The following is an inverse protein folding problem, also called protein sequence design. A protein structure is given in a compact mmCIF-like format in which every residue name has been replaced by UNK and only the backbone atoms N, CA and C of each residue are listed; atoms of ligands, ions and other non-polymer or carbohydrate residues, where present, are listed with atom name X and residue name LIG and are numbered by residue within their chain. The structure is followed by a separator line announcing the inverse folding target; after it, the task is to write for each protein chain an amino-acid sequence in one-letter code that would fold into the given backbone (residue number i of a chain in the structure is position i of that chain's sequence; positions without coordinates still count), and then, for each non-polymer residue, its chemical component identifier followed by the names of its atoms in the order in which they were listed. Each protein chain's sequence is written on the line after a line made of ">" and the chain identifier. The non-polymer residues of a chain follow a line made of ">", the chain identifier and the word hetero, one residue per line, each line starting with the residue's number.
data_IF_518424997948
#
_entry.id   IF_518424997948
#
_cell.length_a   1.000
_cell.length_b   1.000
_cell.length_c   1.000
_cell.angle_alpha   90.00
_cell.angle_beta   90.00
_cell.angle_gamma   90.00
#
_symmetry.space_group_name_H-M   'P 1'
#
loop_
_entity.id
_entity.type
_entity.pdbx_description
1 polymer ?
#
# COMPACT_ATOMS: atom_id res chain seq x y z
N UNK A 1 2.54 10.85 20.48
CA UNK A 1 1.19 10.24 21.41
C UNK A 1 2.02 8.46 21.10
N UNK A 2 2.03 7.69 20.07
CA UNK A 2 1.87 6.47 20.43
C UNK A 2 3.55 6.17 21.56
N UNK A 3 4.92 6.74 21.30
CA UNK A 3 5.66 6.41 21.95
C UNK A 3 5.69 6.98 23.81
N UNK A 4 4.78 8.19 24.00
CA UNK A 4 4.03 8.69 25.35
C UNK A 4 3.29 7.55 25.69
N UNK A 5 2.17 6.77 25.13
CA UNK A 5 1.44 5.45 25.53
C UNK A 5 2.58 4.15 25.98
N UNK A 6 3.15 3.93 24.49
CA UNK A 6 4.18 3.27 25.29
C UNK A 6 5.09 3.07 26.31
N UNK A 7 4.99 4.24 26.86
CA UNK A 7 6.14 4.04 27.92
C UNK A 7 5.08 4.44 29.28
N UNK A 8 3.82 4.59 29.17
CA UNK A 8 3.08 4.64 30.03
C UNK A 8 2.69 3.09 30.56
N UNK A 9 2.29 2.90 29.46
CA UNK A 9 1.90 1.33 29.61
C UNK A 9 3.23 0.21 29.73
N UNK A 10 4.39 0.65 29.31
CA UNK A 10 5.22 -0.47 29.74
C UNK A 10 6.24 -0.23 30.88
N UNK A 11 5.52 1.47 32.00
CA UNK A 11 6.07 1.79 33.29
C UNK A 11 4.84 1.24 34.11
N UNK A 12 4.24 0.92 33.72
CA UNK A 12 2.69 0.67 33.94
C UNK A 12 2.21 1.83 34.83
N UNK A 13 2.13 2.88 34.69
CA UNK A 13 1.83 4.42 35.54
C UNK A 13 0.41 4.11 35.05
N UNK A 14 -0.28 4.13 34.32
CA UNK A 14 -1.69 4.01 34.48
C UNK A 14 -2.35 2.77 35.12
N UNK A 15 -3.41 3.49 36.16
CA UNK A 15 -3.79 2.33 36.76
C UNK A 15 -5.02 1.62 35.74
N UNK A 16 -4.62 0.18 36.03
CA UNK A 16 -6.09 -0.64 35.45
C UNK A 16 -6.78 -0.03 34.05
N UNK A 17 -8.13 0.15 34.87
CA UNK A 17 -8.86 1.19 33.81
C UNK A 17 -8.91 2.53 33.18
N UNK A 18 -8.47 2.85 34.10
CA UNK A 18 -7.77 4.56 33.77
C UNK A 18 -6.98 4.38 32.62
N UNK A 19 -6.06 3.47 32.33
CA UNK A 19 -4.85 2.96 31.34
C UNK A 19 -5.69 2.33 30.10
N UNK A 20 -6.61 1.80 29.94
CA UNK A 20 -7.35 1.16 29.22
C UNK A 20 -8.11 2.19 28.47
N UNK A 21 -8.95 3.37 29.39
CA UNK A 21 -9.86 4.34 28.79
C UNK A 21 -9.02 5.29 27.68
N UNK A 22 -7.89 5.56 28.58
CA UNK A 22 -6.87 6.60 27.76
C UNK A 22 -6.57 6.07 26.36
N UNK A 23 -5.56 5.01 26.80
CA UNK A 23 -5.46 3.70 25.21
C UNK A 23 -6.78 3.93 24.22
N UNK A 24 -7.87 3.88 24.43
CA UNK A 24 -9.24 3.52 23.64
C UNK A 24 -8.90 4.99 23.10
N UNK A 25 -9.03 5.83 23.50
CA UNK A 25 -9.11 7.14 23.46
C UNK A 25 -7.91 7.90 22.66
N UNK A 26 -7.08 7.37 22.91
CA UNK A 26 -5.57 8.00 22.10
C UNK A 26 -5.72 7.18 20.42
N UNK A 27 -6.02 5.80 20.46
CA UNK A 27 -6.24 5.14 19.55
C UNK A 27 -7.60 5.74 18.98
N UNK A 28 -8.51 6.44 19.10
CA UNK A 28 -10.06 6.77 18.16
C UNK A 28 -9.35 8.50 17.89
N UNK A 29 -8.30 9.09 18.45
CA UNK A 29 -7.32 10.19 17.88
C UNK A 29 -6.62 9.92 16.78
N UNK A 30 -5.92 9.20 17.14
CA UNK A 30 -5.10 8.76 16.35
C UNK A 30 -5.83 8.25 14.95
N UNK A 31 -6.66 7.35 15.13
CA UNK A 31 -7.42 6.67 14.12
C UNK A 31 -8.18 8.35 13.13
N UNK A 32 -8.65 9.22 13.82
CA UNK A 32 -9.15 10.47 13.17
C UNK A 32 -8.40 11.05 12.52
N UNK A 33 -7.28 11.47 13.34
CA UNK A 33 -6.36 12.31 12.97
C UNK A 33 -5.68 11.45 11.51
N UNK A 34 -5.42 10.23 11.36
CA UNK A 34 -4.57 9.62 10.12
C UNK A 34 -5.97 9.54 8.78
N UNK A 35 -6.98 9.48 9.34
CA UNK A 35 -8.14 9.15 8.10
C UNK A 35 -8.08 11.08 7.65
N UNK A 36 -8.20 11.67 8.50
CA UNK A 36 -8.30 13.18 8.04
C UNK A 36 -7.28 13.80 7.33
N UNK A 37 -5.88 13.26 7.67
CA UNK A 37 -4.72 13.85 7.01
C UNK A 37 -4.72 13.21 5.58
N UNK A 38 -4.89 11.49 5.72
CA UNK A 38 -4.77 11.46 4.51
C UNK A 38 -5.32 11.48 3.75
N UNK A 39 -6.63 12.00 3.85
CA UNK A 39 -7.78 12.16 3.11
C UNK A 39 -7.71 13.85 2.68
N UNK A 40 -7.16 14.50 3.48
CA UNK A 40 -6.51 16.34 3.21
C UNK A 40 -5.27 16.03 1.99
N UNK A 41 -4.29 14.77 2.35
CA UNK A 41 -3.15 14.84 1.13
C UNK A 41 -3.59 14.10 -0.10
N UNK A 42 -4.76 13.17 -0.13
CA UNK A 42 -5.45 12.89 -1.38
C UNK A 42 -5.95 13.75 -2.03
N UNK A 43 -6.73 14.68 -1.65
CA UNK A 43 -7.61 15.54 -1.91
C UNK A 43 -7.44 17.12 -2.28
N UNK A 44 -6.02 17.55 -1.18
CA UNK A 44 -5.60 18.60 -1.10
C UNK A 44 -6.42 19.80 -1.66
N UNK A 45 -7.37 20.32 -0.23
CA UNK A 45 -8.55 21.39 -1.52
C UNK A 45 -7.89 22.60 -1.25
N UNK A 46 -6.64 23.10 -0.44
CA UNK A 46 -6.29 24.11 -0.97
C UNK A 46 -5.17 24.36 -1.71
N UNK A 47 -4.71 23.56 -2.01
CA UNK A 47 -3.46 23.46 -3.00
C UNK A 47 -3.73 22.73 -4.23
N UNK A 48 -4.79 23.20 -5.35
CA UNK A 48 -5.15 22.59 -6.97
C UNK A 48 -4.39 21.84 -7.63
N UNK A 49 -2.75 21.86 -7.43
CA UNK A 49 -1.29 22.08 -8.18
C UNK A 49 -1.31 20.56 -7.79
N UNK A 50 -1.32 20.04 -6.33
CA UNK A 50 -0.63 18.79 -5.68
C UNK A 50 -1.63 17.77 -5.18
N UNK A 51 -3.20 17.84 -6.11
CA UNK A 51 -4.63 16.83 -5.41
C UNK A 51 -3.53 15.55 -6.61
N UNK A 52 -3.49 14.36 -5.87
CA UNK A 52 -3.61 12.98 -6.49
C UNK A 52 -4.89 12.70 -7.44
N UNK A 53 -6.34 13.06 -6.61
CA UNK A 53 -7.08 12.78 -7.59
C UNK A 53 -7.50 14.31 -8.03
N UNK A 54 -7.88 14.16 -9.81
CA UNK A 54 -8.57 15.67 -10.07
C UNK A 54 -9.94 16.18 -9.86
N UNK A 55 -10.11 16.59 -8.50
CA UNK A 55 -11.35 16.78 -7.83
C UNK A 55 -11.52 18.22 -7.54
N UNK A 56 -12.68 18.97 -7.69
CA UNK A 56 -12.71 20.18 -7.60
C UNK A 56 -12.83 20.35 -6.18
N UNK A 57 -12.34 22.05 -5.81
CA UNK A 57 -12.10 22.37 -4.42
C UNK A 57 -13.25 22.22 -3.26
N UNK A 58 -14.46 22.63 -4.38
CA UNK A 58 -15.56 22.52 -3.46
C UNK A 58 -15.84 20.98 -2.94
N UNK A 59 -16.49 20.14 -3.61
CA UNK A 59 -16.22 18.62 -3.53
C UNK A 59 -15.41 18.01 -2.83
N UNK A 60 -14.04 18.80 -3.39
CA UNK A 60 -12.73 17.92 -2.00
C UNK A 60 -13.43 18.13 -0.69
N UNK A 61 -13.81 19.76 -0.05
CA UNK A 61 -13.53 19.72 1.23
C UNK A 61 -14.77 18.92 1.68
N UNK A 62 -16.03 18.78 0.66
CA UNK A 62 -16.63 18.35 1.65
C UNK A 62 -16.93 16.98 1.93
N UNK A 63 -16.09 15.94 0.85
CA UNK A 63 -15.20 14.85 1.18
C UNK A 63 -14.18 14.90 2.07
N UNK A 64 -13.57 15.79 2.80
CA UNK A 64 -12.76 15.77 3.85
C UNK A 64 -13.46 15.85 4.59
N UNK A 65 -14.20 16.58 4.99
CA UNK A 65 -15.77 16.74 6.03
C UNK A 65 -16.09 15.35 6.27
N UNK A 66 -16.74 14.63 5.31
CA UNK A 66 -17.74 13.48 5.57
C UNK A 66 -16.71 12.51 6.19
N UNK A 67 -15.76 12.21 4.69
CA UNK A 67 -14.95 11.47 5.28
C UNK A 67 -14.19 11.13 7.21
N UNK A 68 -14.08 12.60 7.73
CA UNK A 68 -13.37 13.04 9.13
C UNK A 68 -14.62 12.87 9.69
N UNK A 69 -15.90 13.11 9.65
CA UNK A 69 -16.97 12.73 10.47
C UNK A 69 -17.28 11.28 10.51
N UNK A 70 -17.38 10.36 9.52
CA UNK A 70 -17.05 9.21 9.27
C UNK A 70 -16.56 8.15 10.50
N UNK A 71 -14.84 9.21 10.91
CA UNK A 71 -13.78 8.35 11.15
C UNK A 71 -14.58 8.65 12.70
N UNK A 72 -14.72 10.18 12.97
CA UNK A 72 -15.53 10.19 14.28
C UNK A 72 -16.26 9.66 14.87
N UNK A 73 -17.34 9.13 14.14
CA UNK A 73 -18.66 8.36 14.63
C UNK A 73 -18.15 7.04 14.88
N UNK A 74 -17.20 6.45 14.15
CA UNK A 74 -16.80 5.41 14.41
C UNK A 74 -15.67 5.20 15.61
N UNK A 75 -14.92 6.26 15.46
CA UNK A 75 -14.11 5.91 17.09
C UNK A 75 -14.60 6.53 17.86
N UNK A 76 -15.54 7.47 17.88
CA UNK A 76 -16.28 7.20 19.04
C UNK A 76 -17.42 6.14 19.85
N UNK A 77 -17.96 5.64 18.87
CA UNK A 77 -18.43 4.30 19.25
C UNK A 77 -17.52 2.84 19.07
N UNK A 78 -16.50 3.20 18.84
CA UNK A 78 -15.30 2.12 19.59
C UNK A 78 -14.99 2.59 21.07
N UNK A 79 -14.32 3.73 21.03
CA UNK A 79 -14.11 4.43 22.61
C UNK A 79 -15.20 4.03 23.34
N UNK A 80 -16.90 4.70 23.42
CA UNK A 80 -17.47 4.04 24.74
C UNK A 80 -18.18 3.16 24.62
N UNK A 81 -17.52 2.12 23.43
CA UNK A 81 -17.81 0.25 23.07
C UNK A 81 -17.16 -0.20 24.97
N UNK A 82 -15.45 0.31 25.00
CA UNK A 82 -15.13 -0.06 25.86
C UNK A 82 -15.10 0.40 27.38
N UNK A 83 -15.56 1.97 27.58
CA UNK A 83 -15.84 2.19 28.40
C UNK A 83 -17.59 1.24 28.98
N UNK A 84 -18.80 1.26 27.78
CA UNK A 84 -19.62 0.44 28.51
C UNK A 84 -19.23 -0.84 29.14
N UNK A 85 -18.26 -1.41 28.31
CA UNK A 85 -18.13 -3.31 28.49
C UNK A 85 -16.95 -3.38 29.58
N UNK A 86 -16.47 -2.10 30.08
CA UNK A 86 -15.88 -1.65 31.76
C UNK A 86 -16.74 -1.25 32.96
N UNK A 87 -17.95 -0.59 32.33
CA UNK A 87 -18.66 -0.27 33.28
C UNK A 87 -20.23 -1.63 33.35
N UNK A 88 -20.03 -2.23 33.24
CA UNK A 88 -21.08 -3.82 33.04
C UNK A 88 -22.34 -3.32 32.45
N UNK A 89 -22.30 -2.26 31.36
CA UNK A 89 -23.71 -1.68 31.01
C UNK A 89 -24.42 -2.66 30.17
N UNK A 90 -25.90 -2.20 30.79
CA UNK A 90 -26.41 -3.18 29.55
C UNK A 90 -26.45 -3.36 28.14
N UNK A 91 -26.86 -4.72 27.49
CA UNK A 91 -26.30 -5.11 26.25
C UNK A 91 -27.56 -3.79 25.15
N UNK A 92 -28.44 -4.04 25.81
CA UNK A 92 -29.55 -2.71 25.33
C UNK A 92 -29.12 -1.16 24.86
N UNK A 93 -28.16 -0.80 25.66
CA UNK A 93 -27.33 0.71 25.27
C UNK A 93 -26.26 0.33 24.49
N UNK A 94 -25.40 -0.52 24.39
CA UNK A 94 -24.40 -0.95 23.13
C UNK A 94 -25.05 -1.07 22.03
N UNK A 95 -26.48 -1.94 22.05
CA UNK A 95 -26.96 -1.89 20.88
C UNK A 95 -27.36 -0.59 20.14
N UNK A 96 -28.24 0.47 20.94
CA UNK A 96 -29.14 1.49 20.74
C UNK A 96 -27.85 2.40 20.46
N UNK A 97 -26.72 2.56 20.89
CA UNK A 97 -25.66 3.57 20.21
C UNK A 97 -25.11 2.81 18.90
N UNK A 98 -24.68 1.54 19.31
CA UNK A 98 -24.13 1.26 17.83
C UNK A 98 -25.05 1.46 16.70
N UNK A 99 -26.07 1.17 16.91
CA UNK A 99 -27.27 1.24 15.78
C UNK A 99 -27.47 2.89 15.28
N UNK A 100 -27.25 3.80 16.06
CA UNK A 100 -27.18 5.52 15.78
C UNK A 100 -26.09 5.56 14.75
N UNK A 101 -25.00 5.02 15.63
CA UNK A 101 -23.65 5.47 14.85
C UNK A 101 -23.46 4.71 13.31
N UNK A 102 -24.07 3.09 13.06
CA UNK A 102 -24.20 2.72 11.37
C UNK A 102 -24.91 3.59 10.85
N UNK A 103 -25.94 3.99 11.22
CA UNK A 103 -27.20 4.19 10.14
C UNK A 103 -26.44 5.68 10.09
N UNK A 104 -25.76 6.75 11.30
CA UNK A 104 -25.33 7.82 10.54
C UNK A 104 -24.00 7.90 9.40
N UNK A 105 -23.59 6.27 9.74
CA UNK A 105 -22.17 6.02 8.62
C UNK A 105 -22.65 5.58 7.25
N UNK A 106 -23.72 5.02 7.49
CA UNK A 106 -24.59 4.48 5.82
C UNK A 106 -25.28 5.98 5.23
N UNK A 107 -25.92 6.79 5.77
CA UNK A 107 -25.84 8.18 5.44
C UNK A 107 -24.91 9.32 4.87
N UNK A 108 -24.01 9.03 5.58
CA UNK A 108 -22.74 9.43 5.04
C UNK A 108 -22.18 8.77 4.03
N UNK A 109 -22.12 7.93 3.60
CA UNK A 109 -21.63 6.71 2.29
C UNK A 109 -23.02 6.94 1.44
N UNK A 110 -23.95 7.22 1.78
CA UNK A 110 -24.70 7.81 0.69
C UNK A 110 -24.88 9.25 0.32
N UNK A 111 -24.20 10.55 1.12
CA UNK A 111 -23.73 11.79 0.98
C UNK A 111 -22.72 11.58 -0.29
N UNK A 112 -21.63 10.84 0.69
CA UNK A 112 -20.41 10.78 -0.43
C UNK A 112 -20.61 10.14 -2.01
N UNK A 113 -21.36 9.35 -2.05
CA UNK A 113 -21.76 8.74 -3.43
C UNK A 113 -22.56 9.84 -4.41
N UNK A 114 -23.65 10.77 -3.52
CA UNK A 114 -24.08 11.68 -4.15
C UNK A 114 -23.32 12.61 -4.60
N UNK A 115 -21.95 13.28 -4.56
CA UNK A 115 -21.32 14.28 -4.75
C UNK A 115 -20.88 14.05 -5.99
N UNK A 116 -20.67 15.30 -7.02
CA UNK A 116 -20.15 15.31 -8.34
C UNK A 116 -19.11 15.61 -7.72
N UNK A 117 -17.94 14.97 -7.83
CA UNK A 117 -16.67 15.66 -7.70
C UNK A 117 -15.76 16.14 -9.21
N UNK A 118 -16.11 16.11 -9.80
CA UNK A 118 -15.90 16.20 -11.18
C UNK A 118 -16.18 17.43 -12.11
N UNK A 119 -15.39 18.25 -12.46
CA UNK A 119 -15.68 19.51 -13.62
C UNK A 119 -15.27 19.51 -14.83
N UNK A 120 -16.43 18.53 -15.54
CA UNK A 120 -15.92 18.86 -16.95
C UNK A 120 -15.23 20.37 -17.69
N UNK A 121 -14.80 20.13 -19.23
CA UNK A 121 -14.27 21.56 -19.65
C UNK A 121 -15.27 22.24 -20.33
N UNK A 122 -16.34 21.83 -20.28
CA UNK A 122 -17.74 22.63 -20.64
C UNK A 122 -18.62 23.17 -19.51
N UNK A 123 -17.93 23.31 -18.67
CA UNK A 123 -18.81 23.32 -17.26
C UNK A 123 -19.64 22.85 -16.16
N UNK A 124 -19.49 21.48 -17.04
CA UNK A 124 -20.84 20.81 -16.22
C UNK A 124 -20.05 19.95 -14.84
N UNK A 125 -21.08 19.48 -14.51
CA UNK A 125 -20.44 18.43 -12.93
C UNK A 125 -20.85 17.22 -13.16
N UNK A 126 -19.78 16.53 -13.50
CA UNK A 126 -20.03 14.98 -13.51
C UNK A 126 -19.80 14.05 -12.09
N UNK A 127 -20.43 12.95 -11.62
CA UNK A 127 -20.54 12.50 -10.79
C UNK A 127 -19.56 11.65 -10.77
N UNK A 128 -19.46 10.53 -9.69
CA UNK A 128 -18.09 9.69 -9.72
C UNK A 128 -17.91 8.40 -10.67
N UNK A 129 -17.37 7.95 -11.14
CA UNK A 129 -17.39 6.73 -11.89
C UNK A 129 -18.61 5.95 -11.94
N UNK A 130 -19.38 5.42 -12.35
CA UNK A 130 -20.48 4.28 -11.76
C UNK A 130 -19.96 3.44 -11.29
N UNK A 131 -19.40 3.14 -10.85
CA UNK A 131 -18.71 1.42 -10.13
C UNK A 131 -18.94 1.98 -8.81
N UNK A 132 -18.04 2.93 -8.24
CA UNK A 132 -17.54 3.87 -7.36
C UNK A 132 -19.06 4.35 -6.79
N UNK A 133 -19.85 4.96 -7.40
CA UNK A 133 -20.77 5.40 -6.62
C UNK A 133 -21.91 4.39 -6.70
N UNK A 134 -21.97 3.17 -7.22
CA UNK A 134 -22.82 1.97 -7.17
C UNK A 134 -22.62 1.36 -5.93
N UNK A 135 -21.24 1.62 -5.70
CA UNK A 135 -20.73 0.33 -4.67
C UNK A 135 -20.45 1.29 -3.29
N UNK A 136 -20.55 2.74 -3.10
CA UNK A 136 -20.75 3.48 -2.01
C UNK A 136 -22.05 3.32 -1.31
N UNK A 137 -22.95 3.57 -2.75
CA UNK A 137 -24.77 3.81 -2.26
C UNK A 137 -24.81 2.21 -1.79
N UNK A 138 -24.29 1.28 -2.74
CA UNK A 138 -24.93 -0.20 -2.28
C UNK A 138 -24.72 -0.58 -0.78
N UNK A 139 -23.12 -0.18 -0.23
CA UNK A 139 -23.22 -0.11 0.78
C UNK A 139 -23.49 0.40 2.14
N UNK A 140 -24.21 2.03 2.02
CA UNK A 140 -24.18 3.00 2.55
C UNK A 140 -26.39 2.68 3.10
N UNK A 141 -26.57 1.74 1.62
CA UNK A 141 -28.11 1.32 2.10
C UNK A 141 -27.80 -0.23 2.79
N UNK A 142 -27.04 -1.06 2.37
CA UNK A 142 -26.99 -2.32 3.22
C UNK A 142 -26.42 -1.88 4.49
N UNK A 143 -25.80 -1.22 5.16
CA UNK A 143 -25.45 -1.02 6.45
C UNK A 143 -26.40 -0.49 7.00
N UNK A 144 -27.56 0.61 6.01
CA UNK A 144 -28.74 0.76 6.83
C UNK A 144 -30.00 -0.43 7.37
N UNK A 145 -29.92 -0.70 6.01
CA UNK A 145 -30.77 -2.20 6.28
C UNK A 145 -30.14 -3.47 6.94
N UNK A 146 -28.96 -3.29 7.08
CA UNK A 146 -28.62 -4.50 8.19
C UNK A 146 -28.88 -4.06 9.68
N UNK A 147 -28.80 -2.48 9.72
CA UNK A 147 -28.96 -2.24 10.90
C UNK A 147 -30.47 -2.49 11.39
N UNK A 148 -31.16 -1.73 10.43
CA UNK A 148 -32.77 -1.86 10.53
C UNK A 148 -32.99 -3.59 11.01
N UNK A 149 -32.78 -4.31 9.89
CA UNK A 149 -33.03 -5.73 10.51
C UNK A 149 -32.29 -6.08 11.97
N UNK A 150 -31.84 -5.53 12.78
CA UNK A 150 -30.90 -5.71 13.65
C UNK A 150 -29.90 -6.93 13.67
N UNK A 151 -29.29 -6.76 12.43
CA UNK A 151 -27.88 -7.20 12.02
C UNK A 151 -26.58 -6.30 12.45
N UNK A 152 -26.95 -5.98 13.86
CA UNK A 152 -26.07 -4.69 14.02
C UNK A 152 -24.68 -4.79 14.12
N UNK A 153 -23.76 -6.16 14.28
CA UNK A 153 -22.66 -6.65 14.78
C UNK A 153 -22.03 -6.47 13.05
N UNK A 154 -22.92 -7.20 12.04
CA UNK A 154 -22.63 -6.75 10.73
C UNK A 154 -22.90 -5.62 9.71
N UNK A 155 -23.73 -4.49 10.30
CA UNK A 155 -23.56 -3.09 9.82
C UNK A 155 -22.33 -2.31 10.53
N UNK A 156 -22.00 -2.88 11.57
CA UNK A 156 -20.75 -2.14 12.50
C UNK A 156 -19.51 -2.76 11.88
N UNK A 157 -19.57 -4.06 10.82
CA UNK A 157 -18.71 -4.52 10.37
C UNK A 157 -17.67 -3.82 9.36
N UNK A 158 -19.18 -3.96 8.55
CA UNK A 158 -18.85 -3.15 7.10
C UNK A 158 -19.08 -1.41 7.38
N UNK A 159 -19.11 -0.80 8.63
CA UNK A 159 -18.83 0.38 8.22
C UNK A 159 -16.96 0.92 9.38
N UNK A 160 -16.77 -0.02 9.94
CA UNK A 160 -15.42 -0.07 10.28
C UNK A 160 -14.36 -0.70 9.14
N UNK A 161 -14.89 -1.74 8.12
CA UNK A 161 -14.40 -1.90 6.79
C UNK A 161 -14.37 -0.97 5.59
N UNK A 162 -15.25 -0.11 5.61
CA UNK A 162 -15.01 0.88 4.69
C UNK A 162 -13.97 2.24 5.17
N UNK A 163 -13.65 1.73 6.43
CA UNK A 163 -13.13 3.12 6.51
C UNK A 163 -11.51 2.96 7.50
N UNK A 164 -11.46 1.85 7.54
CA UNK A 164 -10.14 0.95 7.56
C UNK A 164 -9.36 0.60 6.53
N UNK A 165 -10.29 -0.60 5.28
CA UNK A 165 -9.90 -0.87 4.22
C UNK A 165 -9.49 0.60 3.52
N UNK A 166 -10.58 1.73 3.39
CA UNK A 166 -9.86 2.49 2.43
C UNK A 166 -9.04 3.44 2.69
N UNK A 167 -8.95 3.51 3.90
CA UNK A 167 -7.46 4.32 4.91
C UNK A 167 -6.23 3.40 4.11
N UNK A 168 -6.57 1.90 4.45
CA UNK A 168 -5.41 1.06 4.11
C UNK A 168 -4.94 1.16 2.11
N UNK A 169 -6.00 0.91 1.54
CA UNK A 169 -5.82 1.15 0.48
C UNK A 169 -5.60 2.79 -0.36
N UNK A 170 -5.80 3.83 0.09
CA UNK A 170 -5.30 4.58 0.23
C UNK A 170 -3.95 5.23 0.44
N UNK A 171 -3.50 4.67 1.62
CA UNK A 171 -2.31 4.87 1.93
C UNK A 171 -1.38 3.75 0.90
N UNK A 172 -1.80 3.13 0.80
CA UNK A 172 -0.70 2.26 -0.72
C UNK A 172 -1.18 2.35 -2.04
N UNK A 173 -2.04 3.19 -2.28
CA UNK A 173 -1.72 3.81 -3.32
C UNK A 173 -1.26 5.12 -3.18
N UNK A 174 -0.91 5.95 -2.46
CA UNK A 174 0.18 7.03 -2.65
C UNK A 174 1.37 6.40 -2.33
N UNK A 175 1.76 5.36 -1.96
CA UNK A 175 2.80 4.49 -2.03
C UNK A 175 3.17 3.97 -3.03
N UNK A 176 2.44 3.58 -4.31
CA UNK A 176 2.69 3.57 -5.36
C UNK A 176 2.62 4.27 -6.44
N UNK A 177 2.08 5.22 -6.12
CA UNK A 177 2.77 6.74 -7.00
C UNK A 177 3.78 7.45 -6.59
N UNK A 178 4.12 7.23 -5.15
CA UNK A 178 4.99 7.96 -4.58
C UNK A 178 6.91 6.89 -5.11
N UNK A 179 6.38 5.47 -5.68
CA UNK A 179 7.01 4.20 -6.12
C UNK A 179 7.51 4.74 -7.88
N UNK A 180 6.81 5.13 -8.11
CA UNK A 180 6.50 5.51 -9.43
C UNK A 180 7.32 6.85 -9.81
N UNK A 181 7.25 7.68 -8.94
CA UNK A 181 7.49 8.76 -9.05
C UNK A 181 9.27 8.71 -8.81
N UNK A 182 9.65 8.04 -7.92
CA UNK A 182 10.77 7.57 -7.80
C UNK A 182 11.72 6.87 -9.47
N UNK A 183 10.83 5.65 -9.68
CA UNK A 183 11.15 5.33 -11.14
C UNK A 183 11.31 5.85 -12.55
N UNK A 184 10.17 7.26 -12.71
CA UNK A 184 10.89 8.45 -13.56
C UNK A 184 12.05 9.08 -13.78
N UNK A 185 12.80 8.72 -15.40
CA UNK A 185 14.00 9.50 -16.03
C UNK A 185 14.19 10.18 -15.01
N UNK A 186 15.48 10.34 -14.29
CA UNK A 186 16.61 11.17 -14.01
C UNK A 186 16.12 11.40 -12.31
N UNK A 187 14.73 10.87 -11.63
CA UNK A 187 14.04 11.22 -10.60
C UNK A 187 14.83 10.83 -9.77
N UNK A 188 15.22 9.83 -9.81
CA UNK A 188 15.96 8.78 -8.40
C UNK A 188 17.37 9.70 -8.34
N UNK A 189 18.42 10.42 -9.26
CA UNK A 189 19.07 11.44 -9.11
C UNK A 189 18.35 12.70 -8.16
N UNK A 190 17.46 13.08 -8.47
CA UNK A 190 17.17 14.06 -7.29
C UNK A 190 16.01 13.38 -6.05
N UNK A 191 16.74 12.46 -5.59
CA UNK A 191 16.28 12.22 -4.04
C UNK A 191 17.37 12.25 -3.28
N UNK A 192 17.44 12.36 -1.51
CA UNK A 192 17.96 12.47 -0.87
C UNK A 192 19.59 11.29 -0.85
N UNK A 193 19.00 10.25 -1.31
CA UNK A 193 19.54 9.17 -1.67
C UNK A 193 20.38 8.89 -2.85
N UNK A 194 19.81 8.89 -3.77
CA UNK A 194 20.39 9.64 -5.30
C UNK A 194 21.59 10.32 -5.39
N UNK A 195 20.76 11.85 -4.77
CA UNK A 195 21.88 12.39 -4.63
C UNK A 195 23.37 12.21 -4.05
N UNK A 196 23.12 11.82 -2.85
CA UNK A 196 24.34 11.15 -1.99
C UNK A 196 25.41 10.23 -2.27
N UNK A 197 24.43 8.85 -3.54
CA UNK A 197 25.15 8.03 -4.40
C UNK A 197 25.87 8.69 -5.72
N UNK A 198 25.05 10.16 -6.14
CA UNK A 198 26.06 10.77 -7.45
C UNK A 198 27.51 11.63 -6.91
N UNK A 199 27.23 12.34 -5.47
CA UNK A 199 28.28 12.96 -4.83
C UNK A 199 29.48 11.81 -4.44
N UNK A 200 29.62 11.02 -4.06
CA UNK A 200 29.81 9.81 -3.68
C UNK A 200 30.64 9.18 -4.66
N UNK A 201 30.06 8.68 -5.93
CA UNK A 201 30.53 7.97 -6.96
C UNK A 201 30.34 8.26 -8.44
N UNK A 202 31.11 8.41 -9.48
CA UNK A 202 30.81 9.14 -10.74
C UNK A 202 30.04 7.76 -11.56
N UNK A 203 28.87 7.35 -10.71
CA UNK A 203 28.10 6.71 -11.78
C UNK A 203 27.74 7.44 -12.85
N UNK A 204 27.37 7.04 -14.09
CA UNK A 204 26.60 7.23 -15.32
C UNK A 204 25.47 7.47 -15.09
N UNK A 205 24.80 8.65 -15.80
CA UNK A 205 23.26 8.95 -15.60
C UNK A 205 22.38 7.93 -15.63
N UNK A 206 22.87 6.83 -16.91
CA UNK A 206 22.01 6.02 -17.18
C UNK A 206 21.51 4.76 -15.95
N UNK A 207 23.09 4.53 -15.07
CA UNK A 207 22.87 3.73 -13.91
C UNK A 207 22.24 4.02 -12.96
N UNK A 208 22.20 5.69 -13.04
CA UNK A 208 21.43 6.13 -11.51
C UNK A 208 19.51 5.42 -12.01
N UNK A 209 19.52 6.41 -13.48
CA UNK A 209 17.95 5.48 -13.72
C UNK A 209 17.67 4.37 -13.63
N UNK A 210 18.65 3.20 -13.94
CA UNK A 210 18.33 1.85 -13.67
C UNK A 210 18.20 1.50 -12.19
N UNK A 211 19.11 2.13 -11.07
CA UNK A 211 18.83 1.98 -9.66
C UNK A 211 16.94 2.71 -9.54
N UNK A 212 16.33 3.94 -9.81
CA UNK A 212 15.34 4.48 -9.63
C UNK A 212 14.46 3.31 -9.77
N UNK A 213 14.42 2.54 -11.33
CA UNK A 213 14.07 1.20 -11.62
C UNK A 213 13.64 0.75 -10.50
N UNK A 214 14.44 -0.24 -10.41
CA UNK A 214 14.72 -1.36 -9.55
C UNK A 214 14.40 -0.83 -8.16
N UNK A 215 14.51 0.13 -7.60
CA UNK A 215 13.81 0.69 -6.56
C UNK A 215 12.43 1.18 -6.44
N UNK A 216 11.98 1.65 -7.41
CA UNK A 216 10.58 1.77 -7.57
C UNK A 216 9.64 0.14 -7.77
N UNK A 217 10.52 -1.10 -8.14
CA UNK A 217 9.70 -2.07 -8.49
C UNK A 217 9.74 -2.68 -6.77
N UNK A 218 11.03 -3.00 -6.23
CA UNK A 218 11.30 -2.74 -4.65
C UNK A 218 10.39 -2.56 -4.00
N UNK A 219 9.79 -0.91 -4.05
CA UNK A 219 8.89 -0.18 -3.28
C UNK A 219 7.20 -1.04 -3.39
N UNK A 220 7.31 -0.80 -4.87
CA UNK A 220 5.62 -1.89 -5.30
C UNK A 220 5.91 -3.48 -4.63
N UNK A 221 6.63 -3.84 -4.85
CA UNK A 221 6.95 -5.05 -4.28
C UNK A 221 6.31 -5.16 -2.97
N UNK A 222 7.52 -4.21 -1.95
CA UNK A 222 6.95 -4.01 -0.62
C UNK A 222 5.75 -3.96 -0.37
N UNK A 223 5.01 -2.29 -1.17
CA UNK A 223 3.39 -2.28 -0.91
C UNK A 223 2.67 -3.40 -0.98
N UNK A 224 2.66 -4.27 -1.78
CA UNK A 224 2.02 -5.43 -1.78
C UNK A 224 2.04 -6.57 -0.70
N UNK A 225 3.12 -6.84 -0.40
CA UNK A 225 3.75 -7.55 0.94
C UNK A 225 3.47 -7.19 2.46
N UNK A 226 3.54 -5.65 2.12
CA UNK A 226 3.16 -4.99 3.66
C UNK A 226 1.53 -4.99 3.86
N UNK A 227 0.70 -4.26 2.84
CA UNK A 227 -0.97 -4.10 2.85
C UNK A 227 -1.35 -5.57 2.31
N UNK A 228 -1.66 -6.37 1.71
CA UNK A 228 -2.07 -7.74 1.67
C UNK A 228 -2.51 -8.20 2.57
N UNK A 229 -1.43 -8.52 3.03
CA UNK A 229 -1.67 -9.64 4.89
C UNK A 229 -2.41 -8.20 5.80
N UNK A 230 -1.82 -7.32 5.61
CA UNK A 230 -2.91 -6.43 6.63
C UNK A 230 -4.22 -6.44 6.54
N UNK A 231 -4.44 -6.43 5.16
CA UNK A 231 -6.08 -6.29 4.56
C UNK A 231 -6.49 -7.63 5.02
N UNK A 232 -6.12 -8.60 4.43
CA UNK A 232 -6.16 -9.68 4.80
C UNK A 232 -6.72 -9.99 6.42
N UNK A 233 -5.67 -9.45 7.27
CA UNK A 233 -5.72 -9.79 8.76
C UNK A 233 -6.76 -8.54 9.47
N UNK A 234 -7.16 -7.07 8.57
CA UNK A 234 -8.30 -6.67 8.96
C UNK A 234 -9.55 -7.30 8.61
N UNK A 235 -10.04 -7.95 7.55
CA UNK A 235 -11.23 -8.97 7.13
C UNK A 235 -11.53 -10.22 7.92
N UNK A 236 -10.11 -10.11 8.94
CA UNK A 236 -10.49 -11.39 9.80
C UNK A 236 -10.10 -12.38 9.50
N UNK A 237 -9.23 -12.45 8.56
CA UNK A 237 -7.73 -13.91 7.94
C UNK A 237 -7.01 -13.96 9.38
N UNK A 238 -6.56 -15.38 9.99
CA UNK A 238 -6.08 -15.89 10.88
C UNK A 238 -4.78 -15.59 10.39
N UNK A 239 -3.78 -15.50 11.69
CA UNK A 239 -2.37 -15.23 11.23
C UNK A 239 -1.80 -16.32 10.26
N UNK A 240 -2.35 -17.86 10.93
CA UNK A 240 -1.94 -19.14 10.59
C UNK A 240 -2.32 -19.36 8.94
N UNK A 241 -3.44 -18.65 8.57
CA UNK A 241 -3.79 -18.97 7.10
C UNK A 241 -3.59 -18.47 6.35
N UNK A 242 -2.99 -16.80 6.29
CA UNK A 242 -1.91 -15.94 5.37
C UNK A 242 -0.52 -17.00 5.21
N UNK A 243 0.08 -17.15 6.54
CA UNK A 243 1.02 -17.90 6.64
C UNK A 243 1.11 -19.25 6.09
N UNK A 244 0.15 -19.82 5.90
CA UNK A 244 0.19 -21.35 5.19
C UNK A 244 0.13 -21.09 3.26
N UNK A 245 -0.55 -19.81 3.07
CA UNK A 245 -1.14 -19.26 1.81
C UNK A 245 0.41 -18.97 1.17
N UNK A 246 0.98 -18.10 1.96
CA UNK A 246 2.64 -17.92 2.07
C UNK A 246 3.31 -18.47 1.62
N UNK A 247 3.21 -19.86 2.34
CA UNK A 247 4.39 -20.58 2.32
C UNK A 247 3.89 -21.81 0.70
N UNK A 248 2.50 -21.54 0.66
CA UNK A 248 1.80 -22.79 -0.49
C UNK A 248 2.60 -21.96 -1.73
N UNK A 249 2.80 -20.32 -1.97
CA UNK A 249 2.72 -19.75 -2.50
C UNK A 249 5.00 -19.93 -2.91
N UNK A 250 5.38 -19.81 -1.66
CA UNK A 250 6.66 -19.88 -1.81
C UNK A 250 7.09 -21.31 -2.40
N UNK A 251 6.62 -22.47 -2.18
CA UNK A 251 7.16 -24.14 -2.10
C UNK A 251 6.59 -24.44 -3.61
N UNK A 252 5.70 -23.55 -4.25
CA UNK A 252 4.60 -24.09 -5.44
C UNK A 252 3.29 -23.95 -5.25
N UNK A 253 2.67 -23.70 -6.58
CA UNK A 253 1.19 -24.43 -6.98
C UNK A 253 1.71 -24.97 -7.90
N UNK A 254 0.79 -26.29 -8.18
CA UNK A 254 0.72 -27.47 -9.21
C UNK A 254 -0.39 -26.90 -9.90
N UNK A 255 -0.14 -26.36 -10.88
CA UNK A 255 -1.15 -26.36 -12.66
C UNK A 255 -0.74 -27.67 -13.30
N UNK A 256 -1.58 -28.23 -13.53
CA UNK A 256 -1.56 -29.71 -14.31
C UNK A 256 -0.16 -30.32 -14.10
N UNK A 257 0.87 -30.84 -14.64
CA UNK A 257 2.25 -31.15 -14.93
C UNK A 257 3.61 -29.36 -14.50
N UNK A 258 3.10 -28.48 -14.36
CA UNK A 258 3.83 -27.44 -14.11
C UNK A 258 3.75 -26.96 -13.09
N UNK A 259 4.86 -26.74 -11.73
CA UNK A 259 5.21 -26.51 -10.79
C UNK A 259 5.40 -24.49 -10.71
N UNK A 260 4.77 -23.84 -10.37
CA UNK A 260 4.84 -22.67 -10.31
C UNK A 260 5.17 -22.01 -8.51
N UNK A 261 6.49 -22.08 -8.64
CA UNK A 261 6.91 -21.49 -7.12
C UNK A 261 7.52 -19.80 -7.09
N UNK A 262 7.35 -19.12 -6.46
CA UNK A 262 7.79 -18.02 -6.37
C UNK A 262 9.04 -18.11 -5.69
N UNK A 263 9.76 -18.90 -5.27
CA UNK A 263 10.93 -19.18 -4.73
C UNK A 263 11.47 -19.93 -6.18
N UNK A 264 10.99 -21.13 -6.88
CA UNK A 264 11.85 -20.99 -7.63
C UNK A 264 12.04 -19.80 -8.82
N UNK A 265 11.48 -19.20 -8.97
CA UNK A 265 11.24 -17.86 -10.12
C UNK A 265 12.53 -16.74 -9.24
N UNK A 266 12.52 -16.66 -8.05
CA UNK A 266 13.44 -16.11 -7.41
C UNK A 266 14.91 -16.58 -7.34
N UNK A 267 15.15 -17.73 -7.52
CA UNK A 267 16.23 -18.27 -7.24
C UNK A 267 16.38 -18.01 -8.70
N UNK A 268 15.86 -18.42 -9.68
CA UNK A 268 16.00 -18.52 -10.90
C UNK A 268 16.31 -17.52 -11.48
N UNK A 269 16.08 -16.37 -11.11
CA UNK A 269 16.64 -14.38 -11.27
C UNK A 269 18.10 -14.41 -10.76
N UNK A 270 18.00 -14.79 -9.35
CA UNK A 270 19.48 -14.67 -8.86
C UNK A 270 20.30 -15.45 -9.62
N UNK A 271 20.33 -16.62 -9.91
CA UNK A 271 21.53 -17.65 -10.82
C UNK A 271 21.54 -16.71 -12.03
N UNK A 272 20.63 -16.35 -12.66
CA UNK A 272 20.55 -15.79 -13.81
C UNK A 272 21.45 -14.65 -13.93
N UNK A 273 21.39 -13.40 -12.49
CA UNK A 273 22.04 -12.44 -12.21
C UNK A 273 23.38 -12.92 -11.90
N UNK A 274 23.87 -14.14 -11.33
CA UNK A 274 25.11 -14.18 -11.26
C UNK A 274 25.93 -14.38 -12.03
N UNK A 275 25.16 -16.01 -13.32
CA UNK A 275 25.46 -15.91 -14.45
C UNK A 275 26.00 -14.56 -15.43
N UNK A 276 25.04 -13.79 -15.53
CA UNK A 276 25.17 -12.99 -16.41
C UNK A 276 26.57 -11.90 -15.93
N UNK A 277 26.58 -11.96 -14.41
CA UNK A 277 28.15 -10.78 -14.05
C UNK A 277 29.12 -11.29 -14.08
N UNK A 278 29.02 -13.08 -13.92
CA UNK A 278 30.34 -14.07 -14.05
C UNK A 278 30.65 -13.95 -15.66
N UNK A 279 29.67 -14.17 -16.78
CA UNK A 279 29.49 -13.33 -17.88
C UNK A 279 30.29 -12.12 -18.08
N UNK A 280 30.06 -11.26 -17.83
CA UNK A 280 30.46 -10.03 -17.77
C UNK A 280 31.66 -9.81 -17.37
N UNK A 281 32.01 -10.33 -15.92
CA UNK A 281 33.67 -10.42 -15.50
C UNK A 281 34.56 -10.96 -16.38
N UNK A 282 34.04 -12.69 -17.12
CA UNK A 282 34.80 -13.36 -18.00
C UNK A 282 35.27 -12.51 -19.15
N UNK A 283 34.10 -11.89 -19.80
CA UNK A 283 34.53 -11.19 -21.24
C UNK A 283 35.55 -10.23 -20.93
N UNK A 284 35.68 -9.34 -19.63
CA UNK A 284 36.59 -8.25 -19.01
C UNK A 284 37.79 -9.13 -18.95
N UNK A 285 38.00 -9.95 -18.22
CA UNK A 285 39.25 -10.68 -17.80
C UNK A 285 40.09 -11.13 -19.65
N UNK A 286 38.83 -11.94 -20.11
CA UNK A 286 39.40 -12.87 -21.64
C UNK A 286 40.11 -11.08 -22.11
N UNK A 287 39.42 -10.33 -22.58
CA UNK A 287 39.23 -8.96 -23.26
C UNK A 287 41.23 -7.78 -23.13
N UNK A 288 41.05 -8.29 -21.09
CA UNK A 288 42.18 -7.08 -20.96
C UNK A 288 43.39 -7.86 -20.48
N UNK A 289 43.11 -9.35 -20.09
CA UNK A 289 44.29 -10.38 -19.91
C UNK A 289 44.81 -10.62 -21.35
N UNK A 290 43.88 -11.98 -21.68
CA UNK A 290 44.69 -12.77 -23.14
C UNK A 290 44.53 -11.84 -24.19
N UNK A 291 43.44 -11.42 -24.61
CA UNK A 291 43.18 -10.93 -26.18
C UNK A 291 44.28 -9.30 -25.91
N UNK A 292 44.57 -8.82 -25.29
CA UNK A 292 45.74 -7.47 -25.25
C UNK A 292 47.26 -8.16 -25.18
N UNK A 293 46.99 -9.52 -25.04
CA UNK A 293 48.95 -9.98 -24.85
C UNK A 293 48.78 -11.02 -26.38
N UNK A 294 47.94 -11.21 -26.85
CA UNK A 294 48.15 -12.29 -28.07
C UNK A 294 48.41 -11.55 -29.29
N UNK A 295 48.45 -10.15 -29.47
CA UNK A 295 48.02 -9.48 -31.08
C UNK A 295 47.39 -9.82 -31.67
N UNK A 296 46.08 -9.74 -31.13
CA UNK A 296 44.44 -10.56 -31.81
C UNK A 296 43.84 -8.77 -32.45
N UNK A 297 43.70 -8.87 -33.76
CA UNK A 297 42.94 -8.07 -34.54
C UNK A 297 41.60 -7.96 -33.66
N UNK A 298 41.31 -6.45 -33.65
CA UNK A 298 40.50 -5.59 -33.39
C UNK A 298 38.75 -6.12 -33.32
N UNK A 299 38.71 -6.61 -34.93
CA UNK A 299 37.74 -7.36 -35.62
C UNK A 299 37.43 -8.67 -35.11
N UNK A 300 38.33 -9.40 -34.59
CA UNK A 300 38.72 -10.90 -34.24
C UNK A 300 37.93 -10.37 -32.85
N UNK A 301 38.83 -10.01 -31.67
CA UNK A 301 38.60 -9.55 -30.83
C UNK A 301 37.15 -8.92 -30.39
N UNK A 302 36.02 -8.13 -30.92
CA UNK A 302 34.71 -7.84 -31.07
C UNK A 302 33.90 -9.04 -31.85
N UNK A 303 34.33 -9.39 -32.38
CA UNK A 303 33.47 -11.01 -32.52
C UNK A 303 33.72 -12.14 -31.55
N UNK A 304 34.88 -12.40 -31.04
CA UNK A 304 34.62 -13.36 -29.82
C UNK A 304 33.94 -12.70 -28.41
N UNK A 305 33.87 -11.30 -28.24
CA UNK A 305 33.77 -10.76 -27.03
C UNK A 305 31.88 -11.18 -27.09
N UNK A 306 31.64 -10.69 -28.05
CA UNK A 306 30.28 -10.83 -28.85
C UNK A 306 29.56 -11.82 -28.72
N UNK A 307 29.99 -13.15 -29.17
CA UNK A 307 29.77 -14.83 -29.13
C UNK A 307 29.84 -15.18 -27.65
N UNK A 308 30.74 -15.16 -27.07
CA UNK A 308 31.17 -15.67 -25.71
C UNK A 308 30.09 -14.57 -24.84
N UNK A 309 29.44 -13.73 -24.87
CA UNK A 309 28.52 -13.08 -24.24
C UNK A 309 27.06 -13.57 -24.54
N UNK A 310 26.83 -13.66 -26.14
CA UNK A 310 25.27 -14.67 -26.05
C UNK A 310 25.58 -15.78 -25.56
N UNK A 311 26.45 -16.54 -25.44
CA UNK A 311 26.61 -17.71 -25.10
C UNK A 311 26.27 -17.69 -24.05
N UNK A 312 26.92 -16.96 -23.22
CA UNK A 312 27.31 -16.74 -21.55
C UNK A 312 25.72 -16.35 -21.24
N UNK A 313 24.92 -15.60 -21.63
CA UNK A 313 23.38 -15.26 -21.36
C UNK A 313 22.33 -16.06 -21.56
N UNK A 314 22.76 -16.70 -22.75
CA UNK A 314 21.99 -17.81 -23.22
C UNK A 314 22.00 -19.50 -22.32
N UNK A 315 23.37 -19.46 -21.66
CA UNK A 315 23.74 -20.28 -20.62
C UNK A 315 22.54 -19.79 -19.72
N UNK A 316 23.14 -18.63 -18.99
CA UNK A 316 22.59 -18.39 -17.68
C UNK A 316 21.10 -18.22 -18.00
N UNK A 317 19.99 -17.98 -18.77
CA UNK A 317 19.34 -18.07 -18.81
C UNK A 317 18.27 -19.51 -19.21
N UNK A 318 19.35 -20.56 -19.55
CA UNK A 318 18.92 -21.86 -19.34
C UNK A 318 18.66 -22.50 -17.98
N UNK A 319 19.71 -21.87 -17.33
CA UNK A 319 20.10 -22.60 -16.03
C UNK A 319 19.13 -21.96 -15.44
N UNK A 320 18.71 -20.72 -15.11
CA UNK A 320 17.82 -19.80 -14.59
C UNK A 320 16.22 -20.33 -14.82
N UNK A 321 15.99 -20.88 -15.73
CA UNK A 321 14.61 -21.72 -15.94
C UNK A 321 13.95 -23.03 -15.55
#
# INVERSE_FOLDING_TARGET
>A
LGSTIFFFNYYNVLRGDIGLFLNALATAIGVVFCVNRLTNAALEPRLPNWRLIPVETGPARWLVRLTTAMAVVISVNTFLSVINDKMGSPLSLTIARSFGATIIVGVILILMAMLRPFKARDGSWRPWPAWLRYTALALGLFTIVAALLGYIGLALFVSLQVVVTGTALITAYIGFLSAQAIGEEGAFANTTVGRWLSAKSSYEDTALDQLGLVVSVAINVMIVLVFLPLILLMWGFQLGDIQAWAYKLATGINIGSVTISVTGILSGIVVFIIGYFLTRWFQGWLDGSVMARGKVDTGVRNSIRLAVGYAGVALAALVGI
#
